data_IF_945496572834
#
_entry.id   IF_945496572834
#
_cell.length_a   1.000
_cell.length_b   1.000
_cell.length_c   1.000
_cell.angle_alpha   90.00
_cell.angle_beta   90.00
_cell.angle_gamma   90.00
#
_symmetry.space_group_name_H-M   'P 1'
#
loop_
_entity.id
_entity.type
_entity.pdbx_description
1 polymer ?
#
# COMPACT_ATOMS: atom_id res chain seq x y z
N UNK A 1 2.87 4.06 14.37
CA UNK A 1 1.96 4.06 13.39
C UNK A 1 2.18 5.37 12.28
N UNK A 2 2.70 4.91 11.64
CA UNK A 2 2.78 5.38 10.03
C UNK A 2 1.74 4.96 9.42
N UNK A 3 0.44 5.91 8.82
CA UNK A 3 -0.70 5.97 8.08
C UNK A 3 -0.54 6.57 7.04
N UNK A 4 -0.21 7.60 7.07
CA UNK A 4 -0.65 8.59 5.86
C UNK A 4 0.45 8.40 5.15
N UNK A 5 0.12 8.65 3.08
CA UNK A 5 0.63 9.23 1.75
C UNK A 5 2.01 9.51 2.37
N UNK A 6 2.20 10.42 2.89
CA UNK A 6 3.36 11.37 3.16
C UNK A 6 4.56 10.73 3.63
N UNK A 7 3.98 9.43 4.42
CA UNK A 7 5.18 8.69 4.92
C UNK A 7 5.59 6.94 4.14
N UNK A 8 5.04 7.36 2.69
CA UNK A 8 5.15 6.03 1.77
C UNK A 8 5.33 6.59 0.60
N UNK A 9 5.08 7.86 -0.15
CA UNK A 9 5.62 8.45 -0.82
C UNK A 9 6.67 8.11 -1.50
N UNK A 10 6.72 7.60 -2.78
CA UNK A 10 7.94 7.42 -3.40
C UNK A 10 8.42 8.57 -4.02
N UNK A 11 8.13 9.60 -4.11
CA UNK A 11 8.89 11.05 -4.18
C UNK A 11 9.16 11.58 -3.14
N UNK A 12 8.73 11.17 -1.80
CA UNK A 12 9.96 11.20 -0.56
C UNK A 12 10.69 10.86 -0.17
N UNK A 13 11.02 9.85 -0.47
CA UNK A 13 11.97 8.43 -0.65
C UNK A 13 12.42 7.90 -1.70
N UNK A 14 13.75 9.10 -2.30
CA UNK A 14 14.39 8.13 -3.00
C UNK A 14 14.98 6.94 -2.50
N UNK A 15 15.00 6.03 -3.14
CA UNK A 15 15.39 4.63 -3.41
C UNK A 15 15.98 4.00 -4.81
N UNK A 16 17.08 3.48 -4.59
CA UNK A 16 18.25 3.38 -5.64
C UNK A 16 17.97 1.42 -5.37
N UNK A 17 17.57 0.70 -6.14
CA UNK A 17 17.17 -0.75 -5.99
C UNK A 17 18.32 -1.60 -6.38
N UNK A 18 19.81 -0.68 -7.09
CA UNK A 18 20.74 -1.70 -6.93
C UNK A 18 21.33 -1.55 -5.42
N UNK A 19 21.22 -0.39 -4.92
CA UNK A 19 21.68 -0.74 -3.57
C UNK A 19 20.79 -1.67 -2.56
N UNK A 20 20.15 -2.03 -2.64
CA UNK A 20 19.26 -2.72 -1.81
C UNK A 20 19.24 -3.96 -1.18
N UNK A 21 20.18 -4.78 -1.52
CA UNK A 21 20.63 -6.04 -1.56
C UNK A 21 21.55 -5.83 -0.75
N UNK A 22 22.96 -4.74 -0.78
CA UNK A 22 24.09 -4.98 0.32
C UNK A 22 23.63 -3.84 1.64
N UNK A 23 22.65 -2.98 1.37
CA UNK A 23 21.71 -2.70 2.56
C UNK A 23 21.32 -3.32 3.71
N UNK A 24 20.01 -4.25 3.28
CA UNK A 24 19.53 -5.38 3.25
C UNK A 24 20.94 -6.74 4.00
N UNK A 25 21.83 -6.42 3.34
CA UNK A 25 22.62 -7.35 4.28
C UNK A 25 23.20 -7.03 5.26
N UNK A 26 23.31 -5.64 5.47
CA UNK A 26 24.37 -4.81 6.64
C UNK A 26 23.06 -4.77 7.78
N UNK A 27 21.61 -4.77 7.57
CA UNK A 27 20.49 -4.81 8.01
C UNK A 27 20.39 -6.26 8.85
N UNK A 28 20.35 -7.38 8.27
CA UNK A 28 20.11 -8.47 8.73
C UNK A 28 21.18 -9.23 9.67
N UNK A 29 22.44 -8.81 8.97
CA UNK A 29 23.89 -9.36 9.80
C UNK A 29 23.52 -8.44 11.02
N UNK A 30 23.24 -7.05 11.47
CA UNK A 30 23.02 -6.61 13.01
C UNK A 30 21.60 -7.02 13.68
N UNK A 31 20.84 -7.54 12.71
CA UNK A 31 19.14 -7.71 13.51
C UNK A 31 19.70 -9.47 14.01
N UNK A 32 19.48 -9.38 15.46
CA UNK A 32 19.34 -10.61 15.92
C UNK A 32 18.49 -11.78 15.56
N UNK A 33 17.95 -11.58 14.03
CA UNK A 33 17.12 -13.10 13.45
C UNK A 33 15.98 -12.96 13.85
N UNK A 34 15.31 -12.06 14.31
CA UNK A 34 13.67 -11.66 14.50
C UNK A 34 13.34 -10.67 13.23
N UNK A 35 12.28 -11.06 12.86
CA UNK A 35 11.88 -10.18 11.61
C UNK A 35 11.48 -8.60 11.92
N UNK A 36 11.01 -8.32 13.32
CA UNK A 36 10.51 -7.31 13.82
C UNK A 36 11.81 -6.72 14.13
N UNK A 37 12.85 -7.05 14.56
CA UNK A 37 14.58 -6.31 14.43
C UNK A 37 15.20 -6.32 12.78
N UNK A 38 14.45 -6.83 11.80
CA UNK A 38 14.99 -6.52 10.31
C UNK A 38 13.95 -5.34 9.93
N UNK A 39 12.47 -5.28 10.82
CA UNK A 39 11.77 -4.05 9.81
C UNK A 39 12.16 -3.21 10.56
N UNK A 40 12.84 -2.88 11.67
CA UNK A 40 13.11 -1.92 12.43
C UNK A 40 14.50 -1.58 11.73
N UNK A 41 15.24 -1.81 11.79
CA UNK A 41 16.29 -1.74 11.03
C UNK A 41 16.81 -1.75 9.41
N UNK A 42 15.23 -2.19 8.85
CA UNK A 42 14.68 -1.27 7.21
C UNK A 42 14.86 0.09 7.26
N UNK A 43 13.72 0.30 8.28
CA UNK A 43 13.41 1.69 8.44
C UNK A 43 14.14 2.73 8.82
N UNK A 44 15.35 2.27 10.02
CA UNK A 44 16.33 3.01 10.05
C UNK A 44 17.09 3.42 8.67
N UNK A 45 17.46 2.13 7.99
CA UNK A 45 18.99 2.08 7.12
C UNK A 45 17.98 3.05 5.69
N UNK A 46 16.86 2.80 5.15
CA UNK A 46 15.91 3.26 3.73
C UNK A 46 14.91 4.51 4.03
N UNK A 47 14.21 4.53 5.35
CA UNK A 47 13.32 5.36 5.84
C UNK A 47 12.13 4.30 6.07
N UNK A 48 11.10 5.70 6.88
CA UNK A 48 10.19 4.90 7.17
C UNK A 48 8.95 4.48 6.34
N UNK A 49 8.90 4.21 5.32
CA UNK A 49 8.53 3.31 4.28
C UNK A 49 8.48 2.17 4.23
N UNK A 50 10.16 1.59 4.54
CA UNK A 50 10.74 0.68 4.23
C UNK A 50 10.03 -0.55 5.69
N UNK A 51 9.47 0.30 6.38
CA UNK A 51 9.31 -0.32 7.54
C UNK A 51 8.11 -1.68 7.44
N UNK A 52 7.24 -0.45 7.10
CA UNK A 52 5.69 -1.50 6.64
C UNK A 52 6.21 -2.61 5.35
N UNK A 53 7.12 -2.68 4.87
CA UNK A 53 7.26 -3.97 4.03
C UNK A 53 7.28 -5.33 4.24
N UNK A 54 8.26 -5.43 5.76
CA UNK A 54 7.59 -7.12 6.52
C UNK A 54 6.57 -7.29 6.98
N UNK A 55 5.46 -5.66 6.98
CA UNK A 55 4.30 -6.49 7.71
C UNK A 55 3.02 -6.80 6.52
N UNK A 56 3.21 -6.52 5.62
CA UNK A 56 3.29 -6.74 3.78
C UNK A 56 3.11 -8.12 3.67
N UNK A 57 3.89 -8.95 4.24
CA UNK A 57 4.29 -10.37 4.18
C UNK A 57 3.41 -11.28 5.02
N UNK A 58 3.15 -12.30 4.05
CA UNK A 58 2.36 -13.37 5.62
C UNK A 58 2.47 -14.67 4.53
N UNK A 59 2.54 -15.38 5.53
CA UNK A 59 3.29 -17.08 5.82
C UNK A 59 2.60 -17.75 4.13
N UNK A 60 1.22 -17.33 3.79
CA UNK A 60 0.74 -18.43 2.78
C UNK A 60 0.47 -17.93 1.63
N UNK A 61 0.40 -18.54 0.25
CA UNK A 61 0.57 -18.06 -0.92
C UNK A 61 -0.77 -17.81 -1.64
N UNK A 62 -1.54 -17.88 -0.53
CA UNK A 62 -2.96 -17.42 -0.95
C UNK A 62 -3.94 -16.17 0.17
N UNK A 63 -2.89 -15.39 0.85
CA UNK A 63 -3.23 -14.13 1.73
C UNK A 63 -3.69 -13.20 1.40
N UNK A 64 -3.25 -12.81 -0.07
CA UNK A 64 -3.54 -11.95 -0.75
C UNK A 64 -2.86 -10.48 -0.41
N UNK A 65 -1.38 -11.05 0.34
CA UNK A 65 -0.13 -10.18 0.09
C UNK A 65 0.18 -9.30 -1.15
N UNK A 66 0.63 -7.74 -0.77
CA UNK A 66 1.11 -6.96 -1.46
C UNK A 66 2.48 -8.02 -2.08
N UNK A 67 3.11 -8.94 -1.66
CA UNK A 67 4.30 -9.46 -1.93
C UNK A 67 3.88 -10.71 -2.64
N UNK A 68 4.31 -11.13 -3.55
CA UNK A 68 3.39 -12.11 -4.66
C UNK A 68 4.70 -13.50 -4.58
N UNK A 69 5.81 -13.20 -4.23
CA UNK A 69 6.77 -13.69 -4.74
C UNK A 69 8.13 -14.02 -3.58
N UNK A 70 7.84 -14.98 -2.84
CA UNK A 70 9.31 -14.68 -2.09
C UNK A 70 10.26 -16.02 -2.22
N UNK A 71 11.43 -15.95 -2.42
CA UNK A 71 12.35 -16.72 -2.10
C UNK A 71 12.02 -17.77 -0.64
N UNK A 72 12.12 -18.92 -0.62
CA UNK A 72 11.96 -19.90 0.46
C UNK A 72 12.59 -19.22 1.86
N UNK A 73 12.09 -19.51 2.92
CA UNK A 73 12.83 -19.29 4.13
C UNK A 73 14.22 -20.09 4.19
N UNK A 74 15.31 -19.66 4.93
CA UNK A 74 15.99 -20.34 5.64
C UNK A 74 17.11 -19.53 6.29
N UNK A 75 17.31 -20.18 7.19
CA UNK A 75 18.43 -19.64 8.41
C UNK A 75 20.07 -18.90 7.89
N UNK A 76 20.06 -19.48 6.74
CA UNK A 76 21.42 -18.89 5.98
C UNK A 76 20.54 -17.35 6.05
N UNK A 77 21.72 -16.50 6.11
CA UNK A 77 21.72 -14.89 6.28
C UNK A 77 21.72 -14.47 5.16
N UNK A 78 22.67 -15.22 4.09
CA UNK A 78 22.70 -14.71 2.47
C UNK A 78 21.58 -14.64 1.76
N UNK A 79 20.55 -15.59 2.12
CA UNK A 79 19.37 -16.43 1.39
C UNK A 79 18.14 -15.51 2.18
N UNK A 80 18.73 -15.05 3.73
CA UNK A 80 17.72 -14.07 4.70
C UNK A 80 17.42 -12.59 3.96
N UNK A 81 19.07 -12.18 3.58
CA UNK A 81 18.85 -11.34 3.00
C UNK A 81 18.32 -10.85 1.49
N UNK A 82 18.33 -11.74 0.81
CA UNK A 82 17.44 -11.72 -0.39
C UNK A 82 16.06 -12.04 -0.68
N UNK A 83 15.36 -12.43 0.46
CA UNK A 83 14.33 -12.99 0.59
C UNK A 83 13.75 -11.36 1.28
N UNK A 84 14.51 -10.55 1.88
CA UNK A 84 13.96 -9.22 2.62
C UNK A 84 14.32 -8.21 1.38
N UNK A 85 15.18 -8.45 0.76
CA UNK A 85 15.24 -7.30 -0.70
C UNK A 85 14.02 -7.66 -1.55
N UNK A 86 14.05 -8.83 -2.02
CA UNK A 86 12.44 -9.28 -2.92
C UNK A 86 11.18 -8.77 -2.15
N UNK A 87 11.13 -8.66 -0.72
CA UNK A 87 10.07 -8.23 -0.15
C UNK A 87 10.09 -6.08 -0.27
N UNK A 88 11.17 -6.28 0.21
CA UNK A 88 11.40 -4.70 -0.25
C UNK A 88 11.00 -3.90 -1.84
N UNK A 89 11.76 -4.31 -2.50
CA UNK A 89 11.76 -4.44 -4.23
C UNK A 89 9.90 -4.29 -4.88
N UNK A 90 9.57 -5.45 -4.19
CA UNK A 90 7.92 -5.49 -4.67
C UNK A 90 7.30 -4.26 -3.77
N UNK A 91 7.44 -4.23 -2.96
CA UNK A 91 6.62 -3.06 -2.11
C UNK A 91 7.01 -1.79 -2.22
N UNK A 92 8.34 -1.44 -2.98
CA UNK A 92 8.53 -0.04 -3.75
C UNK A 92 7.84 -0.40 -4.91
N UNK A 93 7.55 -1.44 -5.51
CA UNK A 93 7.06 -1.06 -6.68
C UNK A 93 5.71 -0.99 -6.71
N UNK A 94 4.83 -1.71 -5.59
CA UNK A 94 3.71 -1.23 -5.56
C UNK A 94 3.04 -0.26 -4.86
N UNK A 95 4.07 0.80 -4.46
CA UNK A 95 4.15 2.20 -3.76
C UNK A 95 4.19 2.89 -5.31
N UNK A 96 4.90 2.84 -6.08
CA UNK A 96 5.09 3.75 -7.71
C UNK A 96 4.02 3.15 -8.17
N UNK A 97 3.55 2.02 -8.80
CA UNK A 97 2.24 1.42 -8.96
C UNK A 97 1.04 2.87 -8.49
N UNK A 98 1.02 2.89 -7.20
CA UNK A 98 0.23 3.47 -6.42
C UNK A 98 0.19 5.27 -6.82
N UNK A 99 1.44 5.80 -6.94
CA UNK A 99 1.70 6.89 -7.14
C UNK A 99 1.44 7.17 -8.72
N UNK A 100 1.84 6.66 -9.97
CA UNK A 100 1.19 6.78 -10.94
C UNK A 100 -0.22 6.67 -11.22
N UNK A 101 -0.80 5.78 -10.22
CA UNK A 101 -2.12 5.64 -10.53
C UNK A 101 -2.67 6.67 -10.09
N UNK A 102 -2.22 7.82 -8.53
CA UNK A 102 -2.78 9.12 -8.34
C UNK A 102 -2.27 9.99 -9.06
N UNK A 103 -1.39 10.20 -9.48
CA UNK A 103 -1.16 10.88 -10.43
C UNK A 103 -2.02 11.13 -11.72
N UNK A 104 -2.57 9.64 -12.33
CA UNK A 104 -3.76 9.91 -13.46
C UNK A 104 -4.45 10.36 -13.25
N UNK A 105 -5.11 9.97 -11.87
CA UNK A 105 -6.66 10.36 -11.04
C UNK A 105 -6.79 11.76 -10.65
N UNK A 106 -5.42 12.43 -10.39
CA UNK A 106 -5.74 14.01 -9.85
C UNK A 106 -6.46 14.46 -10.39
N UNK A 107 -7.16 15.30 -9.90
CA UNK A 107 -8.11 16.35 -10.17
C UNK A 107 -6.86 17.45 -10.93
N UNK A 108 -7.97 18.76 -11.92
CA UNK A 108 -6.69 19.77 -12.51
C UNK A 108 -6.79 20.57 -11.22
N UNK A 109 -5.11 21.00 -11.47
CA UNK A 109 -4.70 21.86 -10.28
C UNK A 109 -5.52 22.90 -9.73
N UNK A 110 -6.92 23.52 -10.93
CA UNK A 110 -7.06 24.44 -10.60
C UNK A 110 -8.76 24.42 -10.21
N UNK A 111 -8.59 22.71 -10.13
CA UNK A 111 -10.52 22.06 -10.51
C UNK A 111 -11.05 22.54 -8.74
N UNK A 112 -12.46 22.99 -8.86
CA UNK A 112 -13.42 23.23 -7.48
C UNK A 112 -13.37 22.21 -6.37
N UNK A 113 -14.36 22.63 -5.82
CA UNK A 113 -14.97 21.17 -4.84
C UNK A 113 -15.45 20.05 -4.83
N UNK A 114 -16.42 20.50 -6.39
CA UNK A 114 -17.40 19.73 -7.04
C UNK A 114 -16.51 18.46 -7.86
N UNK A 115 -15.47 18.93 -8.59
CA UNK A 115 -14.88 18.75 -9.60
C UNK A 115 -13.77 17.72 -8.74
N UNK A 116 -13.10 17.61 -7.60
CA UNK A 116 -12.38 17.59 -6.46
C UNK A 116 -13.07 15.94 -6.02
N UNK A 117 -14.63 16.21 -5.41
CA UNK A 117 -15.52 15.62 -5.11
C UNK A 117 -15.33 14.65 -6.39
N UNK A 118 -15.69 14.61 -7.41
CA UNK A 118 -16.02 13.91 -8.78
C UNK A 118 -15.02 13.43 -9.13
N UNK A 119 -14.10 13.62 -8.87
CA UNK A 119 -12.43 12.67 -8.91
C UNK A 119 -12.32 12.09 -8.09
N UNK A 120 -12.46 12.23 -6.55
CA UNK A 120 -12.59 11.17 -5.76
C UNK A 120 -13.69 10.03 -6.05
N UNK A 121 -14.83 9.79 -6.16
CA UNK A 121 -15.93 9.10 -6.67
C UNK A 121 -14.85 8.15 -7.81
N UNK A 122 -14.62 8.67 -9.02
CA UNK A 122 -13.98 8.33 -9.73
C UNK A 122 -13.40 7.64 -10.01
N UNK A 123 -11.99 7.34 -9.11
CA UNK A 123 -10.91 6.97 -8.88
C UNK A 123 -11.19 5.52 -7.70
N UNK A 124 -12.47 5.39 -7.09
CA UNK A 124 -12.53 4.31 -6.53
C UNK A 124 -12.42 3.06 -7.10
N UNK A 125 -13.16 2.93 -8.37
CA UNK A 125 -12.99 1.42 -9.15
C UNK A 125 -11.53 1.42 -10.06
N UNK A 126 -11.08 1.91 -10.74
CA UNK A 126 -9.45 1.84 -10.83
C UNK A 126 -8.33 1.58 -9.89
N UNK A 127 -8.84 2.11 -8.41
CA UNK A 127 -8.17 1.87 -7.10
C UNK A 127 -8.34 0.25 -6.59
N UNK A 128 -9.79 0.36 -6.77
CA UNK A 128 -10.59 -1.47 -6.02
C UNK A 128 -9.80 -2.10 -7.12
N UNK A 129 -9.99 -1.98 -8.43
CA UNK A 129 -9.26 -3.31 -9.84
C UNK A 129 -7.60 -3.41 -9.60
N UNK A 130 -6.98 -2.36 -9.51
CA UNK A 130 -5.62 -2.60 -9.32
C UNK A 130 -4.69 -2.97 -7.50
N UNK A 131 -6.06 -2.70 -6.61
CA UNK A 131 -5.18 -3.84 -5.48
C UNK A 131 -6.16 -5.42 -5.43
N UNK A 132 -7.29 -5.70 -6.36
CA UNK A 132 -7.20 -6.77 -6.80
C UNK A 132 -6.81 -7.62 -7.61
N UNK A 133 -5.94 -7.08 -8.61
CA UNK A 133 -4.90 -7.39 -9.26
C UNK A 133 -3.82 -7.41 -8.94
N UNK A 134 -3.02 -7.09 -7.64
CA UNK A 134 -1.71 -7.14 -6.95
C UNK A 134 -2.27 -8.67 -5.80
N UNK A 135 -3.19 -8.66 -5.16
CA UNK A 135 -3.76 -9.26 -3.86
C UNK A 135 -4.49 -10.52 -4.49
N UNK A 136 -5.12 -10.97 -6.02
CA UNK A 136 -6.09 -11.59 -6.36
C UNK A 136 -6.84 -11.88 -5.56
N UNK A 137 -7.74 -10.83 -4.48
CA UNK A 137 -8.39 -10.41 -3.54
C UNK A 137 -8.75 -11.87 -2.16
N UNK A 138 -6.88 -12.20 -2.08
CA UNK A 138 -6.62 -12.87 -0.95
C UNK A 138 -6.96 -11.90 0.00
N UNK A 139 -7.07 -12.26 1.43
CA UNK A 139 -6.70 -12.17 2.64
C UNK A 139 -6.72 -10.71 3.45
N UNK A 140 -5.46 -10.34 2.90
CA UNK A 140 -5.23 -8.99 2.81
C UNK A 140 -5.31 -7.90 1.75
N UNK A 141 -6.35 -8.03 0.73
CA UNK A 141 -6.51 -7.43 -0.06
C UNK A 141 -7.97 -6.17 0.45
N UNK A 142 -8.44 -6.30 1.55
CA UNK A 142 -9.59 -5.21 2.35
C UNK A 142 -8.38 -4.36 2.78
N UNK A 143 -7.44 -4.46 3.68
CA UNK A 143 -6.62 -3.66 4.34
C UNK A 143 -5.84 -2.99 3.54
N UNK A 144 -5.31 -3.50 2.32
CA UNK A 144 -4.72 -2.83 0.80
C UNK A 144 -5.88 -1.97 0.68
N UNK A 145 -6.67 -2.17 0.18
CA UNK A 145 -7.96 -1.41 -0.78
C UNK A 145 -8.05 -0.16 0.18
N UNK A 146 -8.62 -0.26 1.31
CA UNK A 146 -8.40 0.78 2.86
C UNK A 146 -7.07 1.82 2.05
N UNK A 147 -5.80 1.15 2.94
CA UNK A 147 -4.50 2.23 2.29
C UNK A 147 -4.88 2.67 1.50
N UNK A 148 -5.06 2.18 -0.04
CA UNK A 148 -5.13 2.63 -1.50
C UNK A 148 -6.30 4.28 -1.87
N UNK A 149 -7.32 3.49 -0.81
CA UNK A 149 -8.58 5.02 -0.85
C UNK A 149 -7.62 6.21 0.00
N UNK A 150 -7.84 5.40 1.41
CA UNK A 150 -7.01 6.56 2.28
C UNK A 150 -5.96 7.92 1.63
N UNK A 151 -4.95 7.17 0.98
CA UNK A 151 -3.77 7.70 0.41
C UNK A 151 -4.55 8.40 -0.62
N UNK A 152 -5.08 8.15 -1.63
CA UNK A 152 -5.77 8.61 -2.95
C UNK A 152 -6.60 10.09 -1.95
N UNK A 153 -7.47 9.79 -1.17
CA UNK A 153 -7.99 10.68 -0.87
C UNK A 153 -7.38 12.12 -0.09
N UNK A 154 -5.97 11.86 0.64
CA UNK A 154 -4.72 12.36 1.16
C UNK A 154 -4.41 13.26 0.07
N UNK A 155 -3.90 12.65 -0.77
CA UNK A 155 -3.64 13.81 -2.25
C UNK A 155 -4.11 14.76 -2.82
N UNK A 156 -6.05 14.19 -2.53
CA UNK A 156 -6.88 15.70 -3.19
C UNK A 156 -7.46 16.20 -1.85
N UNK A 157 -5.93 16.33 -0.88
CA UNK A 157 -6.40 17.21 0.37
C UNK A 157 -7.29 17.45 1.29
N UNK A 158 -7.78 15.78 1.68
CA UNK A 158 -8.41 15.72 2.78
C UNK A 158 -7.23 15.44 4.13
N UNK A 159 -7.74 15.45 4.98
CA UNK A 159 -6.97 15.29 6.11
C UNK A 159 -6.23 13.84 6.33
N UNK A 160 -5.78 13.45 6.78
CA UNK A 160 -5.09 11.63 6.69
C UNK A 160 -6.11 11.19 7.47
N UNK A 161 -6.04 11.26 8.67
CA UNK A 161 -7.31 10.83 9.96
C UNK A 161 -8.74 10.54 9.32
N UNK A 162 -9.14 11.67 8.52
CA UNK A 162 -10.82 11.67 7.66
C UNK A 162 -10.47 10.76 6.72
N UNK A 163 -9.37 11.07 5.98
CA UNK A 163 -9.37 9.75 4.89
C UNK A 163 -9.68 8.21 5.33
N UNK A 164 -8.76 7.95 6.07
CA UNK A 164 -8.31 6.98 7.19
C UNK A 164 -9.82 6.60 7.46
N UNK A 165 -10.85 6.83 8.07
CA UNK A 165 -12.12 6.94 8.80
C UNK A 165 -12.94 6.70 7.96
N UNK A 166 -12.69 7.31 6.71
CA UNK A 166 -13.69 7.27 5.14
C UNK A 166 -13.71 6.29 4.84
N UNK A 167 -12.27 5.86 4.20
CA UNK A 167 -11.89 4.14 3.61
C UNK A 167 -12.45 3.01 4.73
N UNK A 168 -12.33 2.65 6.07
CA UNK A 168 -12.62 2.09 7.01
C UNK A 168 -14.11 1.80 6.42
N UNK A 169 -14.53 2.65 6.91
CA UNK A 169 -16.38 2.80 7.13
C UNK A 169 -17.03 2.02 5.65
N UNK A 170 -15.91 2.28 4.45
CA UNK A 170 -17.12 2.34 3.15
C UNK A 170 -16.01 0.61 2.74
N UNK A 171 -14.87 -0.04 3.02
CA UNK A 171 -14.31 -1.07 2.74
C UNK A 171 -14.62 -2.25 3.69
N UNK A 172 -15.13 -1.92 5.06
CA UNK A 172 -16.15 -3.07 6.23
C UNK A 172 -16.84 -2.70 5.55
N UNK A 173 -18.15 -1.98 5.45
CA UNK A 173 -19.34 -2.22 5.04
C UNK A 173 -20.16 -2.99 3.89
N UNK A 174 -18.78 -2.51 2.58
CA UNK A 174 -19.48 -2.84 1.14
C UNK A 174 -18.88 -4.12 1.01
N UNK A 175 -17.39 -4.30 1.25
CA UNK A 175 -16.66 -5.31 0.81
C UNK A 175 -16.36 -6.33 1.59
N UNK A 176 -15.66 -7.86 1.24
CA UNK A 176 -15.63 -9.14 2.03
C UNK A 176 -14.90 -9.65 1.81
N UNK A 177 -13.85 -10.27 2.95
CA UNK A 177 -12.29 -10.64 2.20
C UNK A 177 -12.95 -12.02 1.50
N UNK A 178 -11.62 -12.76 0.82
CA UNK A 178 -11.75 -13.39 0.25
C UNK A 178 -12.83 -13.63 -1.35
N UNK A 179 -13.34 -12.15 -1.67
CA UNK A 179 -14.25 -11.90 -2.60
C UNK A 179 -14.29 -10.62 -3.22
N UNK A 180 -13.66 -11.09 -4.66
CA UNK A 180 -13.33 -9.58 -5.73
C UNK A 180 -14.59 -9.24 -6.05
N UNK A 181 -14.78 -7.80 -5.12
CA UNK A 181 -16.15 -7.19 -5.24
C UNK A 181 -16.76 -7.15 -6.90
N UNK A 182 -18.49 -7.54 -6.66
CA UNK A 182 -18.44 -6.89 -7.50
C UNK A 182 -19.26 -5.24 -8.15
N UNK A 183 -19.76 -5.18 -8.93
CA UNK A 183 -19.72 -3.96 -9.99
C UNK A 183 -20.93 -2.67 -8.98
N UNK A 184 -21.49 -3.84 -8.58
CA UNK A 184 -22.72 -2.80 -7.86
C UNK A 184 -21.75 -2.33 -6.19
N UNK A 185 -21.00 -3.26 -5.51
CA UNK A 185 -20.17 -3.30 -4.26
C UNK A 185 -19.47 -1.73 -4.34
N UNK A 186 -18.50 -1.91 -6.24
CA UNK A 186 -17.53 -0.34 -5.59
C UNK A 186 -18.65 0.34 -5.98
N UNK A 187 -19.75 0.58 -7.23
CA UNK A 187 -20.59 1.51 -7.41
C UNK A 187 -21.13 1.98 -5.81
N UNK A 188 -22.03 1.45 -4.46
CA UNK A 188 -21.91 2.06 -3.77
C UNK A 188 -20.79 2.93 -2.77
N UNK A 189 -19.28 2.04 -2.76
CA UNK A 189 -18.09 3.03 -2.15
C UNK A 189 -17.89 4.28 -3.22
N UNK A 190 -18.50 4.18 -4.44
CA UNK A 190 -18.24 5.58 -5.12
C UNK A 190 -19.25 6.44 -5.03
N UNK A 191 -20.57 6.26 -4.67
CA UNK A 191 -21.73 7.06 -4.19
C UNK A 191 -21.45 7.62 -2.64
N UNK A 192 -21.03 7.02 -1.83
CA UNK A 192 -20.64 7.52 -0.94
C UNK A 192 -19.51 8.22 -0.89
N UNK A 193 -18.75 7.98 -1.38
CA UNK A 193 -17.67 9.04 -1.75
C UNK A 193 -17.81 10.42 -2.41
N UNK A 194 -18.85 10.16 -3.34
CA UNK A 194 -19.31 11.33 -3.73
C UNK A 194 -20.40 12.12 -3.33
N UNK A 195 -20.90 12.09 -2.32
CA UNK A 195 -21.78 12.31 -1.46
C UNK A 195 -21.09 12.97 0.27
N UNK A 196 -19.76 12.71 0.29
CA UNK A 196 -18.67 13.18 1.13
C UNK A 196 -18.82 14.71 1.00
N UNK A 197 -19.28 15.10 1.60
CA UNK A 197 -19.27 17.03 1.74
C UNK A 197 -18.24 17.25 2.12
N UNK A 198 -16.64 17.14 2.01
CA UNK A 198 -15.60 17.71 3.18
C UNK A 198 -14.29 17.98 1.99
#
# INVERSE_FOLDING_TARGET
MFKGWQDVDPARHPFDPDTALPGVREVVSSSAGSECSVALGLGERFGRWAYRALGSVDEHRHSGALIRELPAYSDDPEQLARRYTSVLLQWRTWLEDLAAAFASLAPAPDADADEIRKARARAVAPLVTLVVERTDAGELWLPACEDAIAWYLETTGMPAIEAEELADALVDSEFRSWVSPDAEAVGRVRSAIGAHDA
#
